data_IF_695518131993
#
_entry.id   IF_695518131993
#
_cell.length_a   1.000
_cell.length_b   1.000
_cell.length_c   1.000
_cell.angle_alpha   90.00
_cell.angle_beta   90.00
_cell.angle_gamma   90.00
#
_symmetry.space_group_name_H-M   'P 1'
#
loop_
_entity.id
_entity.type
_entity.pdbx_description
1 polymer ?
#
# COMPACT_ATOMS: atom_id res chain seq x y z
N UNK A 1 -28.78 16.46 -96.72
CA UNK A 1 -27.98 17.12 -97.58
C UNK A 1 -27.25 16.78 -96.33
N UNK A 2 -25.72 15.87 -96.85
CA UNK A 2 -24.09 16.16 -96.73
C UNK A 2 -23.95 16.15 -95.21
N UNK A 3 -23.36 14.42 -94.83
CA UNK A 3 -23.13 14.11 -93.94
C UNK A 3 -21.24 14.25 -93.78
N UNK A 4 -20.64 14.35 -93.12
CA UNK A 4 -19.02 13.89 -92.57
C UNK A 4 -18.74 13.66 -91.20
N UNK A 5 -17.96 12.80 -91.00
CA UNK A 5 -17.36 12.44 -89.57
C UNK A 5 -16.77 12.55 -88.87
N UNK A 6 -16.53 12.84 -87.69
CA UNK A 6 -15.61 12.97 -86.58
C UNK A 6 -14.30 11.80 -86.44
N UNK A 7 -13.34 11.86 -86.72
CA UNK A 7 -12.73 10.96 -86.45
C UNK A 7 -12.14 10.87 -84.85
N UNK A 8 -12.07 9.29 -84.49
CA UNK A 8 -11.76 8.88 -83.31
C UNK A 8 -9.82 8.99 -82.91
N UNK A 9 -9.96 9.91 -81.70
CA UNK A 9 -9.03 10.75 -80.81
C UNK A 9 -8.80 9.99 -79.82
N UNK A 10 -8.23 8.66 -79.65
CA UNK A 10 -8.17 7.68 -78.56
C UNK A 10 -7.06 8.59 -77.66
N UNK A 11 -7.36 9.03 -76.50
CA UNK A 11 -6.72 9.43 -75.38
C UNK A 11 -6.30 8.15 -74.34
N UNK A 12 -4.83 7.93 -74.40
CA UNK A 12 -4.28 6.63 -73.31
C UNK A 12 -3.79 7.42 -72.25
N UNK A 13 -4.93 7.40 -71.16
CA UNK A 13 -4.74 7.91 -69.56
C UNK A 13 -3.80 7.16 -69.12
N UNK A 14 -2.74 7.31 -68.88
CA UNK A 14 -1.31 6.38 -68.25
C UNK A 14 -1.87 6.80 -66.72
N UNK A 15 -2.31 5.91 -66.04
CA UNK A 15 -2.90 5.73 -64.49
C UNK A 15 -1.46 5.42 -63.67
N UNK A 16 -1.04 6.44 -63.10
CA UNK A 16 0.47 6.25 -62.55
C UNK A 16 -0.61 6.01 -60.88
N UNK A 17 -0.54 4.87 -60.49
CA UNK A 17 -0.58 4.49 -59.37
C UNK A 17 0.40 4.70 -58.17
N UNK A 18 0.85 5.70 -57.27
CA UNK A 18 1.20 5.79 -56.05
C UNK A 18 0.89 4.72 -55.63
N UNK A 19 1.49 3.81 -55.00
CA UNK A 19 1.73 3.35 -54.06
C UNK A 19 2.39 4.43 -53.19
N UNK A 20 1.42 4.68 -52.04
CA UNK A 20 1.75 5.02 -50.74
C UNK A 20 1.69 4.04 -49.76
N UNK A 21 3.46 3.40 -49.65
CA UNK A 21 3.36 2.66 -48.61
C UNK A 21 3.32 3.84 -47.67
N UNK A 22 2.02 3.58 -46.57
CA UNK A 22 2.61 4.23 -45.06
C UNK A 22 3.51 3.13 -44.12
N UNK A 23 4.43 3.66 -44.42
CA UNK A 23 5.71 3.14 -43.14
C UNK A 23 5.27 3.82 -41.66
N UNK A 24 4.12 2.88 -40.98
CA UNK A 24 3.48 2.99 -39.58
C UNK A 24 5.05 2.77 -39.14
N UNK A 25 5.89 4.05 -38.89
CA UNK A 25 6.88 3.73 -38.15
C UNK A 25 6.94 3.62 -37.23
N UNK A 26 7.04 2.18 -36.38
CA UNK A 26 7.01 2.04 -35.04
C UNK A 26 8.12 2.60 -34.77
N UNK A 27 8.28 3.43 -33.62
CA UNK A 27 8.93 4.55 -32.40
C UNK A 27 10.35 3.26 -32.17
N UNK A 28 11.46 3.19 -32.64
CA UNK A 28 12.27 2.42 -32.30
C UNK A 28 12.75 1.77 -30.90
N UNK A 29 12.19 2.95 -29.82
CA UNK A 29 12.34 2.77 -28.36
C UNK A 29 10.97 1.36 -27.81
N UNK A 30 9.90 1.68 -28.36
CA UNK A 30 8.64 1.27 -28.06
C UNK A 30 8.90 -0.52 -28.65
N UNK A 31 10.11 -0.77 -29.62
CA UNK A 31 10.36 -2.14 -30.22
C UNK A 31 11.46 -2.65 -29.12
N UNK A 32 12.04 -1.88 -28.41
CA UNK A 32 12.85 -2.55 -27.45
C UNK A 32 12.31 -2.84 -25.88
N UNK A 33 11.44 -2.12 -25.52
CA UNK A 33 10.51 -2.07 -24.17
C UNK A 33 9.67 -3.12 -24.51
N UNK A 34 9.06 -3.51 -25.26
CA UNK A 34 8.24 -4.77 -26.23
C UNK A 34 9.10 -6.17 -26.04
N UNK A 35 10.42 -6.14 -26.63
CA UNK A 35 11.27 -7.57 -26.24
C UNK A 35 11.41 -7.00 -25.11
N UNK A 36 12.21 -6.49 -24.27
CA UNK A 36 12.20 -6.48 -22.99
C UNK A 36 11.03 -7.33 -22.45
N UNK A 37 10.21 -6.41 -22.44
CA UNK A 37 9.04 -7.25 -21.37
C UNK A 37 8.34 -8.60 -22.00
N UNK A 38 8.61 -9.28 -23.11
CA UNK A 38 8.72 -10.53 -23.41
C UNK A 38 9.71 -11.35 -22.35
N UNK A 39 11.30 -10.96 -22.29
CA UNK A 39 12.24 -11.48 -21.79
C UNK A 39 11.94 -11.46 -20.38
N UNK A 40 11.19 -10.68 -19.86
CA UNK A 40 10.27 -10.92 -18.50
C UNK A 40 9.61 -11.54 -18.46
N UNK A 41 8.50 -11.77 -19.28
CA UNK A 41 7.78 -13.22 -19.34
C UNK A 41 8.02 -14.03 -19.05
N UNK A 42 8.96 -14.59 -19.90
CA UNK A 42 9.67 -15.90 -19.79
C UNK A 42 10.71 -15.98 -18.39
N UNK A 43 11.02 -14.76 -18.14
CA UNK A 43 12.44 -15.32 -17.05
C UNK A 43 11.40 -15.79 -15.54
N UNK A 44 10.33 -14.98 -15.61
CA UNK A 44 9.25 -14.65 -14.92
C UNK A 44 8.63 -15.98 -14.28
N UNK A 45 7.92 -16.49 -15.55
CA UNK A 45 7.52 -18.01 -15.53
C UNK A 45 8.72 -19.30 -15.27
N UNK A 46 9.95 -18.91 -15.97
CA UNK A 46 10.91 -19.54 -14.82
C UNK A 46 11.54 -19.50 -13.86
N UNK A 47 11.58 -18.54 -13.06
CA UNK A 47 11.49 -17.90 -11.72
C UNK A 47 10.48 -18.87 -11.11
N UNK A 48 9.26 -19.28 -11.25
CA UNK A 48 8.18 -19.00 -10.61
C UNK A 48 8.35 -19.82 -9.14
N UNK A 49 9.13 -21.46 -9.32
CA UNK A 49 8.80 -22.29 -8.42
C UNK A 49 10.20 -21.58 -7.36
N UNK A 50 11.11 -21.05 -7.84
CA UNK A 50 12.02 -20.44 -7.21
C UNK A 50 11.67 -19.24 -5.81
N UNK A 51 10.79 -18.28 -6.55
CA UNK A 51 9.70 -17.41 -5.70
C UNK A 51 9.01 -17.91 -4.54
N UNK A 52 8.35 -19.30 -5.08
CA UNK A 52 7.43 -20.05 -4.07
C UNK A 52 8.21 -20.70 -2.85
N UNK A 53 9.38 -20.61 -3.25
CA UNK A 53 10.45 -21.34 -2.49
C UNK A 53 10.96 -20.13 -1.12
N UNK A 54 11.19 -19.17 -2.05
CA UNK A 54 11.57 -18.47 -1.09
C UNK A 54 10.68 -17.64 -0.17
N UNK A 55 9.48 -17.37 -0.31
CA UNK A 55 7.95 -17.08 0.09
C UNK A 55 8.22 -18.36 1.44
N UNK A 56 7.81 -19.66 1.09
CA UNK A 56 7.93 -20.69 2.02
C UNK A 56 9.07 -20.28 2.86
N UNK A 57 9.98 -20.34 2.80
CA UNK A 57 11.55 -20.21 3.90
C UNK A 57 11.07 -18.87 4.40
N UNK A 58 10.17 -17.79 3.95
CA UNK A 58 10.02 -16.53 4.80
C UNK A 58 8.98 -16.84 5.82
N UNK A 59 8.49 -17.52 5.32
CA UNK A 59 6.53 -18.23 6.35
C UNK A 59 7.18 -18.85 7.20
N UNK A 60 7.84 -19.95 6.86
CA UNK A 60 8.50 -20.63 8.05
C UNK A 60 9.03 -20.11 9.06
N UNK A 61 10.01 -19.01 9.30
CA UNK A 61 10.81 -18.39 9.68
C UNK A 61 10.26 -16.85 9.84
N UNK A 62 9.07 -16.51 10.34
CA UNK A 62 8.43 -15.20 10.42
C UNK A 62 8.80 -14.58 11.75
N UNK A 63 9.47 -13.03 11.52
CA UNK A 63 9.50 -12.31 12.68
C UNK A 63 8.73 -11.13 12.75
N UNK A 64 8.71 -10.70 14.01
CA UNK A 64 7.79 -9.32 14.13
C UNK A 64 8.55 -8.22 13.97
N UNK A 65 7.76 -6.82 13.79
CA UNK A 65 7.99 -5.88 13.65
C UNK A 65 10.03 -5.06 14.46
N UNK A 66 10.62 -4.95 13.54
CA UNK A 66 11.75 -4.20 14.06
C UNK A 66 12.63 -5.46 14.50
N UNK A 67 12.45 -6.54 14.47
CA UNK A 67 12.89 -8.04 15.11
C UNK A 67 13.37 -8.92 13.65
N UNK A 68 13.58 -7.95 12.45
CA UNK A 68 13.64 -9.20 11.06
C UNK A 68 15.00 -9.18 10.84
N UNK A 69 15.43 -9.83 11.86
CA UNK A 69 16.84 -9.67 11.35
C UNK A 69 17.51 -11.15 10.55
N UNK A 70 16.74 -12.36 10.70
CA UNK A 70 17.09 -13.61 9.85
C UNK A 70 16.48 -12.94 8.50
N UNK A 71 15.08 -12.59 8.25
CA UNK A 71 14.39 -12.48 7.11
C UNK A 71 15.43 -11.14 6.26
N UNK A 72 16.06 -10.11 7.16
CA UNK A 72 17.03 -9.33 6.39
C UNK A 72 18.35 -10.07 5.95
N UNK A 73 19.05 -10.73 6.55
CA UNK A 73 20.74 -11.53 6.35
C UNK A 73 19.67 -12.39 5.32
N UNK A 74 18.21 -13.13 5.34
CA UNK A 74 18.40 -13.98 3.61
C UNK A 74 17.87 -13.06 2.38
N UNK A 75 17.27 -11.89 2.78
CA UNK A 75 17.16 -11.20 1.69
C UNK A 75 19.00 -10.56 1.30
N UNK A 76 19.99 -9.93 2.15
CA UNK A 76 21.01 -9.88 1.88
C UNK A 76 21.60 -10.58 1.38
N UNK A 77 21.70 -11.91 1.51
CA UNK A 77 22.42 -13.06 1.07
C UNK A 77 22.25 -12.93 -0.57
N UNK A 78 20.72 -13.18 -0.62
CA UNK A 78 20.33 -12.98 -2.51
C UNK A 78 21.20 -12.13 -2.99
N UNK A 79 20.39 -10.82 -2.67
CA UNK A 79 21.25 -9.62 -3.47
C UNK A 79 22.33 -9.57 -3.76
N UNK A 80 23.04 -10.22 -2.57
CA UNK A 80 24.98 -9.99 -2.22
C UNK A 80 25.29 -10.63 -3.65
N UNK A 81 24.56 -12.24 -3.79
CA UNK A 81 24.66 -13.16 -4.98
C UNK A 81 24.63 -12.15 -6.49
N UNK A 82 24.08 -11.68 -6.20
CA UNK A 82 22.93 -10.86 -7.72
C UNK A 82 24.46 -9.95 -8.15
N UNK A 83 25.63 -9.87 -6.99
CA UNK A 83 25.93 -8.50 -6.98
C UNK A 83 25.70 -7.30 -6.93
N UNK A 84 24.28 -6.76 -6.45
CA UNK A 84 23.94 -5.40 -6.09
C UNK A 84 24.57 -4.28 -4.86
N UNK A 85 24.26 -2.98 -5.24
CA UNK A 85 25.05 -2.35 -3.70
C UNK A 85 23.91 -2.61 -3.15
N UNK A 86 24.59 -2.94 -1.50
CA UNK A 86 23.41 -3.00 -0.43
C UNK A 86 23.64 -2.20 0.98
N UNK A 87 22.68 -1.20 0.92
CA UNK A 87 22.56 -1.36 2.37
C UNK A 87 21.76 -1.59 3.33
N UNK A 88 22.59 -2.58 4.67
CA UNK A 88 21.32 -3.01 5.78
C UNK A 88 21.12 -2.03 7.12
N UNK A 89 20.61 -2.34 7.88
CA UNK A 89 20.06 -1.47 9.17
C UNK A 89 18.95 -0.31 8.60
N UNK A 90 19.34 -0.27 7.45
CA UNK A 90 18.03 0.71 7.49
C UNK A 90 16.47 1.00 8.19
N UNK A 91 16.07 2.06 9.02
CA UNK A 91 15.40 1.68 10.38
C UNK A 91 15.12 0.36 10.85
N UNK A 92 16.51 0.16 11.51
CA UNK A 92 16.66 -1.23 12.19
C UNK A 92 17.04 -2.19 11.40
N UNK A 93 16.17 -2.67 10.84
CA UNK A 93 16.64 -3.89 9.66
C UNK A 93 15.88 -4.05 8.59
N UNK A 94 15.84 -3.20 8.00
CA UNK A 94 15.21 -2.73 6.14
C UNK A 94 16.85 -2.83 6.05
N UNK A 95 16.53 -3.61 4.52
CA UNK A 95 17.24 -3.68 3.37
C UNK A 95 16.95 -2.99 1.78
N UNK A 96 18.31 -2.45 1.54
CA UNK A 96 18.11 -1.89 0.40
C UNK A 96 19.20 -1.59 -0.18
N UNK A 97 19.02 -2.26 -1.82
CA UNK A 97 19.70 -2.51 -2.60
C UNK A 97 19.33 -1.15 -4.08
N UNK A 98 20.80 -0.99 -5.06
CA UNK A 98 20.86 -0.20 -5.72
C UNK A 98 21.12 -1.24 -7.10
N UNK A 99 20.31 -1.26 -8.18
CA UNK A 99 20.76 -1.73 -9.34
C UNK A 99 20.55 -0.04 -10.46
N UNK A 100 21.61 -0.37 -11.00
CA UNK A 100 22.29 0.93 -11.66
C UNK A 100 22.12 0.20 -13.66
N UNK A 101 21.46 0.56 -14.18
CA UNK A 101 21.38 0.03 -15.69
C UNK A 101 22.22 0.08 -16.56
N UNK A 102 22.49 0.15 -17.59
CA UNK A 102 23.69 0.24 -18.38
C UNK A 102 23.71 1.65 -18.99
N UNK A 103 22.87 2.58 -18.50
CA UNK A 103 22.69 3.81 -19.00
C UNK A 103 22.18 5.18 -18.18
N UNK A 104 22.30 6.38 -18.08
CA UNK A 104 21.69 6.83 -17.06
C UNK A 104 20.17 7.26 -17.55
N UNK A 105 19.38 7.13 -16.28
CA UNK A 105 17.73 7.74 -16.81
C UNK A 105 17.21 8.03 -15.63
N UNK A 106 15.69 7.95 -15.22
CA UNK A 106 14.55 7.76 -13.71
C UNK A 106 15.14 7.01 -13.03
N UNK A 107 15.47 6.99 -11.59
CA UNK A 107 15.01 6.41 -10.49
C UNK A 107 14.35 5.90 -10.02
N UNK A 108 13.86 4.61 -10.37
CA UNK A 108 12.66 3.97 -9.69
C UNK A 108 12.80 3.06 -8.55
N UNK A 109 12.19 3.20 -6.88
CA UNK A 109 11.72 2.52 -6.53
C UNK A 109 10.80 1.44 -6.06
N UNK A 110 11.30 0.08 -5.86
CA UNK A 110 9.89 -0.98 -5.10
C UNK A 110 10.41 -1.29 -4.02
N UNK A 111 8.95 -1.49 -3.31
CA UNK A 111 8.96 -1.69 -2.00
C UNK A 111 8.31 -2.84 -2.20
N UNK A 112 8.83 -3.28 -1.02
CA UNK A 112 8.22 -5.20 0.09
C UNK A 112 8.30 -4.85 1.28
N UNK A 113 7.47 -4.95 1.89
CA UNK A 113 7.14 -4.79 3.63
C UNK A 113 7.80 -6.25 3.87
N UNK A 114 7.94 -6.71 4.81
CA UNK A 114 9.04 -7.86 5.37
C UNK A 114 8.55 -8.26 6.97
N UNK A 115 7.77 -7.74 8.04
CA UNK A 115 7.68 -8.18 8.91
C UNK A 115 6.41 -8.94 9.11
N UNK A 116 6.34 -9.79 10.33
CA UNK A 116 4.92 -10.58 10.60
C UNK A 116 4.59 -10.36 12.03
N UNK A 117 3.80 -10.78 12.42
CA UNK A 117 2.08 -10.28 13.57
C UNK A 117 2.07 -11.45 14.64
N UNK A 118 1.79 -11.42 15.93
CA UNK A 118 1.66 -11.84 17.02
C UNK A 118 0.51 -12.74 17.01
N UNK A 119 0.62 -13.74 15.71
CA UNK A 119 -0.62 -14.26 15.71
C UNK A 119 0.34 -16.35 15.59
N UNK A 120 -0.72 -17.35 16.09
CA UNK A 120 -0.64 -18.06 16.39
C UNK A 120 -0.69 -19.06 15.01
N UNK A 121 -0.82 -19.52 13.99
CA UNK A 121 -0.83 -20.25 12.19
C UNK A 121 -1.49 -21.29 12.95
N UNK A 122 -3.21 -21.58 12.12
CA UNK A 122 -3.81 -22.87 12.19
C UNK A 122 -4.06 -23.41 10.64
N UNK A 123 -3.36 -22.85 9.71
CA UNK A 123 -3.57 -23.34 8.19
C UNK A 123 -2.64 -24.65 8.36
N UNK A 124 -3.05 -25.36 7.26
CA UNK A 124 -3.17 -26.64 7.24
C UNK A 124 -1.55 -27.22 6.17
N UNK A 125 -0.90 -26.29 6.07
CA UNK A 125 0.40 -26.09 5.41
C UNK A 125 1.41 -26.70 5.51
N UNK A 126 2.31 -27.32 4.80
CA UNK A 126 3.74 -28.00 5.52
C UNK A 126 4.44 -27.19 5.69
N UNK A 127 4.86 -26.21 5.31
CA UNK A 127 5.32 -24.54 5.64
C UNK A 127 5.10 -24.15 6.85
N UNK A 128 3.91 -24.35 7.52
CA UNK A 128 3.17 -23.28 8.70
C UNK A 128 4.15 -23.15 9.43
N UNK A 129 4.13 -21.72 10.14
CA UNK A 129 4.94 -21.32 11.27
C UNK A 129 4.81 -22.03 12.46
N UNK A 130 5.89 -22.07 12.95
CA UNK A 130 6.07 -22.70 14.15
C UNK A 130 6.47 -21.58 15.41
N UNK A 131 6.89 -20.56 14.61
CA UNK A 131 8.12 -19.48 15.25
C UNK A 131 6.96 -18.93 16.92
N UNK A 132 7.66 -18.63 17.92
CA UNK A 132 7.33 -18.16 18.75
C UNK A 132 8.11 -16.81 19.26
N UNK A 133 7.70 -15.74 19.80
CA UNK A 133 8.22 -14.34 20.12
C UNK A 133 7.89 -14.04 21.35
N UNK A 134 8.29 -12.86 21.51
CA UNK A 134 7.35 -11.68 22.43
C UNK A 134 7.50 -11.19 21.81
N UNK A 135 5.46 -10.60 22.36
CA UNK A 135 5.17 -9.27 21.86
C UNK A 135 4.41 -9.14 23.51
N UNK A 136 4.63 -7.42 23.81
CA UNK A 136 4.18 -6.70 24.77
C UNK A 136 3.98 -7.91 26.35
N UNK A 137 5.80 -8.05 26.30
CA UNK A 137 5.75 -8.86 27.43
C UNK A 137 5.28 -10.05 27.74
N UNK A 138 4.85 -10.90 26.59
CA UNK A 138 3.93 -11.93 26.56
C UNK A 138 4.54 -12.88 25.39
N UNK A 139 4.90 -14.44 25.62
CA UNK A 139 5.13 -14.86 24.72
C UNK A 139 3.93 -15.63 23.75
N UNK A 140 4.40 -15.04 22.47
CA UNK A 140 3.12 -15.18 21.16
C UNK A 140 3.59 -15.93 20.17
N UNK A 141 2.79 -16.69 19.44
CA UNK A 141 2.74 -17.92 18.16
C UNK A 141 3.33 -16.34 17.35
N UNK A 142 4.00 -16.46 15.95
CA UNK A 142 4.25 -15.55 15.03
C UNK A 142 3.91 -16.31 13.73
N UNK A 143 3.25 -15.31 12.75
CA UNK A 143 2.83 -16.00 11.18
C UNK A 143 3.01 -14.72 10.46
N UNK A 144 3.04 -14.74 9.23
CA UNK A 144 2.92 -13.89 8.18
C UNK A 144 1.44 -13.88 7.92
N UNK A 145 0.75 -13.43 8.77
CA UNK A 145 -0.63 -13.45 8.53
C UNK A 145 -1.22 -12.36 7.80
N UNK A 146 -0.70 -11.07 7.22
CA UNK A 146 -0.71 -9.96 6.40
C UNK A 146 0.07 -10.44 4.39
N UNK A 147 1.10 -11.55 4.71
CA UNK A 147 1.42 -11.62 3.72
C UNK A 147 2.57 -10.95 2.86
N UNK A 148 3.48 -10.59 3.76
CA UNK A 148 4.67 -9.80 3.90
C UNK A 148 5.55 -10.36 3.08
N UNK A 149 5.67 -11.85 3.63
CA UNK A 149 6.48 -13.12 2.98
C UNK A 149 6.20 -13.32 1.69
N UNK A 150 5.35 -13.13 0.72
CA UNK A 150 4.92 -13.35 -0.72
C UNK A 150 5.07 -11.92 -1.02
N UNK A 151 5.50 -10.61 -0.88
CA UNK A 151 5.40 -9.11 -0.71
C UNK A 151 7.41 -9.32 -0.95
N UNK A 152 8.35 -9.61 -0.20
CA UNK A 152 9.69 -9.86 -0.44
C UNK A 152 10.25 -10.69 -1.08
N UNK A 153 9.47 -12.07 -1.00
CA UNK A 153 10.08 -13.03 -2.67
C UNK A 153 9.11 -12.52 -3.84
N UNK A 154 8.34 -11.62 -4.14
CA UNK A 154 8.38 -11.30 -5.24
C UNK A 154 9.27 -9.95 -5.47
N UNK A 155 9.53 -9.16 -4.68
CA UNK A 155 10.57 -8.34 -4.90
C UNK A 155 12.04 -9.04 -5.24
N UNK A 156 12.19 -9.97 -4.62
CA UNK A 156 13.44 -11.31 -4.82
C UNK A 156 13.66 -11.25 -6.32
N UNK A 157 12.56 -11.86 -6.51
CA UNK A 157 12.59 -12.09 -8.04
C UNK A 157 12.45 -10.69 -8.90
N UNK A 158 11.86 -10.09 -8.73
CA UNK A 158 11.90 -8.47 -9.75
C UNK A 158 13.73 -8.38 -9.69
N UNK A 159 14.34 -8.54 -8.38
CA UNK A 159 15.54 -7.90 -7.92
C UNK A 159 16.58 -8.57 -8.68
N UNK A 160 16.37 -10.31 -9.03
CA UNK A 160 16.91 -11.26 -9.98
C UNK A 160 17.00 -10.80 -11.44
N UNK A 161 15.63 -10.88 -11.84
CA UNK A 161 15.46 -10.43 -13.27
C UNK A 161 15.82 -9.22 -13.74
N UNK A 162 15.55 -8.27 -13.45
CA UNK A 162 16.02 -6.83 -13.86
C UNK A 162 17.47 -7.04 -13.38
N UNK A 163 18.84 -7.51 -12.93
CA UNK A 163 19.98 -7.85 -12.82
C UNK A 163 20.69 -8.18 -13.43
N UNK A 164 19.99 -10.03 -14.08
CA UNK A 164 19.86 -10.49 -15.52
C UNK A 164 19.87 -8.99 -16.66
N UNK A 165 18.81 -8.11 -16.83
CA UNK A 165 18.46 -7.72 -18.02
C UNK A 165 19.39 -6.45 -18.30
N UNK A 166 20.36 -5.85 -16.60
CA UNK A 166 21.33 -4.89 -16.27
C UNK A 166 21.67 -4.36 -17.69
N UNK A 167 21.97 -4.93 -18.81
CA UNK A 167 22.16 -4.48 -19.98
C UNK A 167 21.64 -3.24 -20.62
N UNK A 168 20.95 -4.13 -20.38
CA UNK A 168 19.43 -3.51 -21.23
C UNK A 168 18.43 -2.06 -20.64
N UNK A 169 18.58 -1.80 -19.56
CA UNK A 169 17.92 -0.92 -18.37
C UNK A 169 18.21 0.47 -18.56
N UNK A 170 17.82 1.11 -18.62
CA UNK A 170 18.28 2.73 -19.09
C UNK A 170 17.44 3.71 -18.10
N UNK A 171 18.39 3.80 -16.25
CA UNK A 171 18.04 4.46 -14.90
C UNK A 171 18.40 3.26 -14.11
N UNK A 172 17.76 3.72 -13.17
CA UNK A 172 18.40 3.01 -11.91
C UNK A 172 17.03 2.38 -11.52
N UNK A 173 16.93 1.03 -10.63
CA UNK A 173 16.09 0.18 -9.75
C UNK A 173 16.80 0.54 -8.13
N UNK A 174 16.07 1.16 -7.20
CA UNK A 174 15.84 0.78 -5.82
C UNK A 174 15.15 -0.42 -5.59
N UNK A 175 15.44 -1.11 -4.76
CA UNK A 175 14.46 -2.30 -4.24
C UNK A 175 14.74 -1.69 -2.66
N UNK A 176 13.83 -1.62 -2.16
CA UNK A 176 13.58 -1.24 -0.68
C UNK A 176 12.64 -2.75 0.05
N UNK A 177 13.72 -3.05 0.92
CA UNK A 177 12.84 -4.10 1.90
C UNK A 177 12.72 -3.57 3.24
N UNK A 178 11.29 -3.03 3.53
CA UNK A 178 11.17 -2.40 4.41
C UNK A 178 10.41 -3.41 5.46
N UNK A 179 11.10 -2.71 7.04
CA UNK A 179 10.83 -3.50 8.54
C UNK A 179 9.26 -2.52 9.01
N UNK A 180 8.78 -3.20 10.00
CA UNK A 180 7.90 -2.56 10.57
C UNK A 180 6.92 -1.79 9.91
N UNK A 181 5.86 -2.57 9.09
CA UNK A 181 4.86 -2.31 8.31
C UNK A 181 3.41 -2.19 9.54
N UNK A 182 3.64 -3.02 10.47
CA UNK A 182 2.17 -3.70 11.55
C UNK A 182 2.63 -2.71 12.34
N UNK A 183 3.42 -1.57 12.57
CA UNK A 183 3.90 -0.72 13.65
C UNK A 183 4.92 -0.89 14.26
N UNK A 184 6.00 -0.07 14.75
CA UNK A 184 6.83 -0.33 15.55
C UNK A 184 6.39 -0.83 17.04
N UNK A 185 7.24 -1.58 17.55
CA UNK A 185 6.95 -1.91 19.37
C UNK A 185 7.49 -0.21 20.12
N UNK A 186 6.27 -0.75 20.62
CA UNK A 186 5.83 1.03 21.65
C UNK A 186 7.22 1.36 22.38
N UNK A 187 7.14 2.79 22.41
CA UNK A 187 8.35 3.46 22.21
C UNK A 187 10.00 3.27 21.44
N UNK A 188 9.64 2.49 20.51
CA UNK A 188 10.76 2.69 19.04
C UNK A 188 10.19 3.40 17.85
N UNK A 189 10.78 3.92 17.29
CA UNK A 189 10.08 4.34 15.37
C UNK A 189 10.52 2.88 14.79
N UNK A 190 10.00 3.14 13.59
CA UNK A 190 9.88 1.74 12.34
C UNK A 190 9.28 2.65 11.48
N UNK A 191 8.84 1.68 10.38
CA UNK A 191 8.59 1.44 9.21
C UNK A 191 9.46 2.18 8.12
N UNK A 192 7.91 2.33 7.47
CA UNK A 192 8.36 3.60 6.03
C UNK A 192 8.57 5.12 6.46
N UNK A 193 7.61 5.54 7.78
CA UNK A 193 8.08 6.66 8.55
C UNK A 193 9.68 7.18 8.98
N UNK A 194 10.15 5.88 9.08
CA UNK A 194 12.14 5.77 9.72
C UNK A 194 12.62 6.05 8.32
N UNK A 195 12.01 5.10 7.99
CA UNK A 195 13.14 4.85 6.28
C UNK A 195 13.25 6.50 5.78
N UNK A 196 12.25 6.89 5.22
CA UNK A 196 11.97 8.17 4.54
C UNK A 196 13.04 9.28 5.89
N UNK A 197 12.63 9.81 6.89
CA UNK A 197 13.85 10.11 7.77
C UNK A 197 15.42 9.98 7.62
N UNK A 198 15.23 8.68 7.28
CA UNK A 198 16.75 8.08 7.48
C UNK A 198 17.41 8.18 6.00
N UNK A 199 16.45 8.73 5.06
CA UNK A 199 16.63 9.35 3.46
C UNK A 199 16.99 8.20 2.99
N UNK A 200 16.33 7.11 2.76
CA UNK A 200 15.90 5.71 2.00
C UNK A 200 15.75 6.19 0.10
N UNK A 201 14.90 7.60 0.38
CA UNK A 201 14.13 8.18 -1.04
C UNK A 201 15.53 9.25 -1.87
N UNK A 202 16.66 9.32 -1.25
CA UNK A 202 18.00 10.04 -1.35
C UNK A 202 18.85 9.29 -2.11
N UNK A 203 20.02 10.08 -3.00
CA UNK A 203 21.31 9.20 -2.96
C UNK A 203 20.66 7.40 -3.74
N UNK A 204 20.02 7.35 -4.74
CA UNK A 204 20.44 8.70 -5.67
C UNK A 204 18.46 9.02 -5.10
N UNK A 205 18.54 10.05 -5.82
CA UNK A 205 17.16 10.78 -5.33
C UNK A 205 16.07 9.52 -6.57
N UNK A 206 15.38 9.45 -6.40
CA UNK A 206 13.70 8.77 -6.94
C UNK A 206 12.49 9.23 -7.35
N UNK A 207 12.58 9.81 -8.10
CA UNK A 207 11.25 9.57 -8.81
C UNK A 207 10.29 9.08 -8.81
N UNK A 208 9.98 7.97 -8.99
CA UNK A 208 8.58 6.68 -8.47
C UNK A 208 8.43 6.03 -7.77
N UNK A 209 7.78 5.52 -7.24
CA UNK A 209 7.62 4.40 -6.39
C UNK A 209 6.31 3.50 -6.29
N UNK A 210 6.59 2.10 -6.91
CA UNK A 210 5.51 1.31 -6.87
C UNK A 210 5.80 0.37 -5.49
N UNK A 211 4.85 -0.20 -5.23
CA UNK A 211 4.30 -1.31 -4.33
C UNK A 211 2.84 -2.13 -4.43
N UNK A 212 2.93 -3.40 -3.85
CA UNK A 212 1.75 -4.34 -4.09
C UNK A 212 1.57 -4.68 -2.78
N UNK A 213 0.08 -5.23 -2.45
CA UNK A 213 0.03 -6.41 -1.17
C UNK A 213 -0.71 -7.36 -2.32
N UNK A 214 -0.50 -8.35 -1.26
CA UNK A 214 -1.23 -9.49 -1.89
C UNK A 214 -2.61 -9.24 -1.45
N UNK A 215 -3.57 -10.11 -1.56
CA UNK A 215 -5.51 -9.66 -1.37
C UNK A 215 -5.81 -11.13 -0.96
N UNK A 216 -6.27 -11.88 -0.21
CA UNK A 216 -6.88 -12.71 -0.02
C UNK A 216 -8.50 -12.86 -0.42
N UNK A 217 -8.87 -11.66 -0.68
CA UNK A 217 -10.32 -11.86 -1.20
C UNK A 217 -10.24 -11.51 -2.83
N UNK A 218 -9.10 -11.03 -3.16
CA UNK A 218 -9.27 -11.07 -4.98
C UNK A 218 -8.54 -12.06 -5.37
N UNK A 219 -9.45 -12.75 -6.23
CA UNK A 219 -9.17 -13.61 -7.29
C UNK A 219 -7.85 -13.43 -7.65
N UNK A 220 -6.53 -15.44 -7.67
CA UNK A 220 -5.74 -15.23 -7.93
C UNK A 220 -5.50 -15.11 -9.65
N UNK A 221 -4.39 -14.22 -10.20
CA UNK A 221 -4.30 -13.74 -11.38
C UNK A 221 -5.15 -12.22 -11.90
N UNK A 222 -5.88 -11.98 -11.10
CA UNK A 222 -6.17 -10.23 -10.93
C UNK A 222 -5.53 -9.13 -10.34
N UNK A 223 -5.44 -8.38 -10.90
CA UNK A 223 -4.99 -7.37 -9.97
C UNK A 223 -6.22 -5.88 -10.10
N UNK A 224 -5.96 -5.65 -7.98
CA UNK A 224 -7.25 -4.44 -8.91
C UNK A 224 -6.49 -2.84 -7.83
N UNK A 225 -6.96 -1.86 -8.17
CA UNK A 225 -6.66 -0.48 -7.69
C UNK A 225 -7.40 0.28 -7.70
N UNK A 226 -6.64 1.73 -7.36
CA UNK A 226 -7.79 3.14 -7.42
C UNK A 226 -6.87 3.92 -7.88
N UNK A 227 -7.26 5.16 -8.73
CA UNK A 227 -6.99 6.82 -8.74
C UNK A 227 -7.39 7.09 -7.03
N UNK A 228 -6.36 8.06 -6.89
CA UNK A 228 -6.45 8.81 -5.51
C UNK A 228 -6.31 8.05 -3.96
N UNK A 229 -7.18 8.53 -3.27
CA UNK A 229 -7.25 7.52 -1.83
C UNK A 229 -7.50 5.95 -2.28
N UNK A 230 -6.27 5.17 -2.00
CA UNK A 230 -6.87 3.48 -1.89
C UNK A 230 -7.03 2.91 -1.04
N UNK A 231 -6.10 3.42 0.42
CA UNK A 231 -6.10 2.82 1.89
C UNK A 231 -6.58 4.39 3.03
N UNK A 232 -7.50 3.97 3.91
CA UNK A 232 -7.60 5.31 4.88
C UNK A 232 -6.16 5.65 5.46
N UNK A 233 -6.25 6.69 6.11
CA UNK A 233 -5.44 7.40 6.64
C UNK A 233 -5.92 6.40 8.21
N UNK A 234 -5.06 6.16 9.40
CA UNK A 234 -4.99 5.55 10.41
C UNK A 234 -4.85 6.88 11.56
N UNK A 235 -5.59 7.14 12.46
CA UNK A 235 -4.97 8.28 13.06
C UNK A 235 -6.22 7.85 14.70
N UNK A 236 -6.04 8.28 16.15
CA UNK A 236 -6.71 8.30 17.09
C UNK A 236 -6.96 9.09 17.84
N UNK A 237 -7.73 9.46 18.66
CA UNK A 237 -8.02 10.53 19.24
C UNK A 237 -8.36 9.97 21.15
N UNK A 238 -8.35 10.72 22.01
CA UNK A 238 -8.28 10.31 23.48
C UNK A 238 -9.02 11.72 23.87
N UNK A 239 -9.91 12.03 25.11
CA UNK A 239 -10.79 12.68 25.23
C UNK A 239 -11.16 12.29 27.20
N UNK A 240 -10.35 13.12 27.98
CA UNK A 240 -10.86 13.24 29.09
C UNK A 240 -11.50 14.34 29.43
N UNK A 241 -12.91 13.90 29.95
CA UNK A 241 -13.85 14.87 30.31
C UNK A 241 -13.47 15.25 31.80
N UNK A 242 -13.37 16.16 32.40
CA UNK A 242 -13.45 16.26 33.97
C UNK A 242 -14.39 17.35 34.31
N UNK A 243 -14.86 16.65 35.24
CA UNK A 243 -16.44 17.21 36.33
C UNK A 243 -15.94 17.73 37.87
N UNK A 244 -17.18 17.42 38.28
CA UNK A 244 -16.56 17.47 40.09
C UNK A 244 -17.55 16.44 40.59
N UNK A 245 -16.43 15.96 41.56
CA UNK A 245 -17.00 14.53 42.50
C UNK A 245 -18.39 14.97 43.07
N UNK A 246 -19.62 14.44 42.99
CA UNK A 246 -20.24 14.21 43.83
C UNK A 246 -21.53 13.30 44.16
N UNK A 247 -22.12 13.28 45.72
CA UNK A 247 -22.89 12.41 45.79
C UNK A 247 -24.13 12.18 44.70
N UNK A 248 -24.25 11.22 44.20
CA UNK A 248 -25.24 10.59 42.96
C UNK A 248 -26.36 11.11 43.30
N UNK A 249 -27.49 11.10 44.68
CA UNK A 249 -28.69 11.76 44.95
C UNK A 249 -28.45 13.41 45.22
N UNK A 250 -27.58 13.65 44.63
CA UNK A 250 -27.37 15.17 44.90
C UNK A 250 -26.90 15.98 43.50
N UNK A 251 -26.39 15.93 42.38
CA UNK A 251 -26.42 16.35 40.92
C UNK A 251 -25.72 17.60 41.00
N UNK A 252 -26.42 18.29 41.34
CA UNK A 252 -26.47 19.61 41.51
C UNK A 252 -24.93 20.37 42.25
N UNK A 253 -24.49 19.40 43.45
CA UNK A 253 -23.49 19.59 44.25
C UNK A 253 -21.88 19.75 42.98
N UNK A 254 -22.12 19.28 42.09
CA UNK A 254 -21.29 18.83 41.53
C UNK A 254 -21.32 18.81 39.89
N UNK A 255 -20.33 17.98 39.25
CA UNK A 255 -20.95 18.19 37.90
C UNK A 255 -20.30 16.92 37.16
N UNK A 256 -21.22 16.73 36.48
CA UNK A 256 -21.20 15.75 36.05
C UNK A 256 -20.84 14.78 34.69
N UNK A 257 -19.09 14.03 34.40
CA UNK A 257 -18.78 14.14 32.89
C UNK A 257 -18.84 12.99 32.46
N UNK A 258 -20.09 12.24 33.38
CA UNK A 258 -20.90 10.92 32.54
C UNK A 258 -21.78 11.00 31.63
N UNK A 259 -22.48 11.88 32.07
CA UNK A 259 -23.52 12.48 31.49
C UNK A 259 -22.97 13.37 29.98
N UNK A 260 -22.00 14.54 30.88
CA UNK A 260 -21.00 15.20 29.24
C UNK A 260 -20.70 14.41 28.28
N UNK A 261 -19.60 13.00 29.13
CA UNK A 261 -19.49 11.89 28.09
C UNK A 261 -20.45 11.56 26.88
N UNK A 262 -21.43 11.10 27.32
CA UNK A 262 -22.56 11.00 26.68
C UNK A 262 -23.15 11.76 25.60
N UNK A 263 -23.25 13.02 26.03
CA UNK A 263 -23.50 14.29 25.06
C UNK A 263 -22.36 14.11 23.99
N UNK A 264 -21.19 14.49 24.43
CA UNK A 264 -20.20 14.46 23.27
C UNK A 264 -20.06 13.34 21.72
N UNK A 265 -19.95 12.07 22.65
CA UNK A 265 -20.14 10.08 21.62
C UNK A 265 -21.21 10.93 20.94
N UNK A 266 -22.27 11.17 21.44
CA UNK A 266 -23.68 11.51 20.39
C UNK A 266 -23.61 12.94 19.45
N UNK A 267 -22.70 13.84 19.92
CA UNK A 267 -22.52 14.59 19.33
C UNK A 267 -21.06 14.63 18.11
N UNK A 268 -19.87 13.44 18.27
CA UNK A 268 -19.40 13.54 17.82
C UNK A 268 -19.72 12.72 16.28
N UNK A 269 -20.79 11.75 16.46
CA UNK A 269 -21.31 11.08 15.71
C UNK A 269 -22.36 12.25 14.21
N UNK A 270 -22.01 13.66 14.52
CA UNK A 270 -22.46 14.51 13.52
C UNK A 270 -21.42 15.09 12.82
N UNK A 271 -20.01 14.81 13.00
CA UNK A 271 -18.90 14.30 12.08
C UNK A 271 -19.35 14.44 10.85
N UNK A 272 -19.30 13.21 11.05
CA UNK A 272 -19.46 12.24 9.64
C UNK A 272 -20.55 12.53 8.76
N UNK A 273 -21.95 12.85 9.95
CA UNK A 273 -23.30 12.64 8.82
C UNK A 273 -23.73 13.85 8.79
N UNK A 274 -23.15 15.16 9.34
CA UNK A 274 -23.25 16.34 8.72
C UNK A 274 -22.75 17.40 8.21
N UNK A 275 -21.12 17.31 8.49
CA UNK A 275 -20.03 17.95 8.11
C UNK A 275 -18.93 17.13 7.21
N UNK A 276 -19.52 16.17 6.94
CA UNK A 276 -18.43 15.57 6.15
C UNK A 276 -18.98 15.31 4.36
N UNK A 277 -18.70 15.65 3.57
CA UNK A 277 -18.89 15.69 2.17
C UNK A 277 -18.62 14.06 1.85
N UNK A 278 -19.47 12.62 2.33
CA UNK A 278 -19.58 11.71 1.53
C UNK A 278 -19.46 10.93 0.40
N UNK A 279 -20.25 12.27 -0.57
CA UNK A 279 -19.50 11.82 -2.15
C UNK A 279 -18.43 12.34 -2.58
N UNK A 280 -17.65 13.24 -1.68
CA UNK A 280 -16.08 13.17 -2.11
C UNK A 280 -15.61 11.26 -1.64
N UNK A 281 -15.39 11.23 -0.57
CA UNK A 281 -14.96 10.39 -0.20
C UNK A 281 -15.27 10.00 1.17
N UNK A 282 -14.75 8.37 1.88
CA UNK A 282 -15.63 8.04 3.02
C UNK A 282 -15.15 8.84 4.40
N UNK A 283 -15.37 8.30 5.60
CA UNK A 283 -14.95 8.82 6.96
C UNK A 283 -15.47 8.03 7.65
N UNK A 284 -14.55 7.81 8.38
CA UNK A 284 -14.65 7.15 10.25
C UNK A 284 -14.68 8.03 11.44
N UNK A 285 -15.47 7.83 12.21
CA UNK A 285 -15.20 8.33 13.60
C UNK A 285 -15.92 7.50 14.28
N UNK A 286 -15.76 6.79 15.38
CA UNK A 286 -15.77 5.70 16.36
C UNK A 286 -14.83 5.96 17.80
N UNK A 287 -16.08 6.00 18.79
CA UNK A 287 -15.59 5.89 19.76
C UNK A 287 -15.40 4.26 20.58
N UNK A 288 -14.16 3.84 20.34
CA UNK A 288 -14.32 2.31 21.00
C UNK A 288 -14.06 2.01 22.34
N UNK A 289 -13.39 2.69 23.41
CA UNK A 289 -13.53 2.39 24.69
C UNK A 289 -14.44 4.15 25.55
N UNK A 290 -15.02 3.73 26.72
CA UNK A 290 -15.08 4.70 27.76
C UNK A 290 -15.12 4.20 28.74
N UNK A 291 -14.38 4.56 29.90
CA UNK A 291 -13.88 4.06 31.26
C UNK A 291 -14.58 5.85 32.37
N UNK A 292 -14.77 5.04 33.34
CA UNK A 292 -15.58 6.14 34.30
C UNK A 292 -16.31 5.43 35.11
N UNK A 293 -16.72 6.55 36.31
CA UNK A 293 -17.39 6.52 38.02
C UNK A 293 -16.69 4.54 38.53
N UNK A 294 -16.73 4.61 39.80
CA UNK A 294 -16.58 3.62 40.61
C UNK A 294 -17.82 2.79 41.36
N UNK A 295 -19.13 3.49 41.33
CA UNK A 295 -20.08 2.88 42.78
C UNK A 295 -20.87 4.09 42.12
N UNK A 296 -22.41 3.17 41.61
CA UNK A 296 -23.60 4.05 41.37
C UNK A 296 -24.36 5.24 42.29
N UNK A 297 -23.55 5.68 43.45
CA UNK A 297 -23.92 6.24 43.87
C UNK A 297 -23.24 7.57 43.94
N UNK A 298 -21.99 8.05 42.97
CA UNK A 298 -21.19 8.48 43.10
C UNK A 298 -20.77 8.89 41.49
N UNK A 299 -21.19 10.10 41.10
CA UNK A 299 -20.52 11.23 40.00
C UNK A 299 -18.84 11.17 40.41
N UNK A 300 -18.47 10.68 39.39
CA UNK A 300 -16.93 10.85 39.53
C UNK A 300 -16.41 12.34 39.40
N UNK A 301 -15.40 11.92 39.02
CA UNK A 301 -13.87 13.09 39.10
C UNK A 301 -14.06 13.34 37.63
N UNK A 302 -13.74 12.37 36.56
CA UNK A 302 -13.20 12.04 35.12
C UNK A 302 -14.21 11.39 34.45
N UNK A 303 -13.82 11.29 33.57
CA UNK A 303 -14.32 10.14 32.34
C UNK A 303 -13.61 10.10 31.03
N UNK A 304 -12.55 8.69 30.78
CA UNK A 304 -11.88 8.87 29.66
C UNK A 304 -12.67 8.22 28.51
N UNK A 305 -12.14 8.84 27.38
CA UNK A 305 -12.73 7.60 26.04
C UNK A 305 -11.49 8.23 25.37
N UNK A 306 -11.54 6.66 24.12
CA UNK A 306 -10.90 6.79 23.20
C UNK A 306 -11.16 5.79 21.83
N UNK A 307 -10.90 6.47 20.73
CA UNK A 307 -11.54 6.25 19.45
C UNK A 307 -10.41 6.22 18.34
N UNK A 308 -10.96 5.51 16.99
CA UNK A 308 -10.23 6.05 15.39
C UNK A 308 -11.53 6.74 14.93
N UNK A 309 -9.66 7.19 14.13
CA UNK A 309 -10.42 7.89 12.90
C UNK A 309 -9.71 7.45 11.40
N UNK A 310 -11.18 7.37 10.84
CA UNK A 310 -10.65 7.12 9.09
C UNK A 310 -11.30 7.65 8.36
N UNK A 311 -9.93 8.27 7.19
CA UNK A 311 -10.25 9.23 5.92
C UNK A 311 -9.56 8.90 4.86
N UNK A 312 -10.43 8.94 3.62
CA UNK A 312 -9.65 9.07 2.14
C UNK A 312 -9.57 10.35 1.94
N UNK A 313 -9.46 11.23 2.40
CA UNK A 313 -9.25 12.49 2.00
C UNK A 313 -8.52 13.59 2.91
N UNK A 314 -7.60 14.30 2.73
CA UNK A 314 -6.52 14.69 3.74
C UNK A 314 -7.49 16.25 4.21
N UNK A 315 -8.39 17.05 3.67
CA UNK A 315 -9.23 18.43 4.02
C UNK A 315 -10.21 17.38 4.49
N UNK A 316 -10.72 16.39 4.72
CA UNK A 316 -12.07 15.82 5.35
C UNK A 316 -11.40 15.67 6.98
N UNK A 317 -10.03 14.52 6.89
CA UNK A 317 -9.47 14.20 7.59
C UNK A 317 -8.80 15.68 8.52
N UNK A 318 -8.44 16.70 8.39
CA UNK A 318 -7.99 17.71 8.84
C UNK A 318 -9.38 18.70 9.35
N UNK A 319 -10.54 18.59 8.86
CA UNK A 319 -11.66 19.31 9.22
C UNK A 319 -12.72 17.94 10.27
N UNK A 320 -12.20 16.95 10.65
CA UNK A 320 -12.75 15.75 11.53
C UNK A 320 -11.59 16.04 12.89
N UNK A 321 -10.63 16.41 12.89
CA UNK A 321 -9.61 16.44 13.68
C UNK A 321 -10.13 17.60 14.83
N UNK A 322 -10.49 19.13 13.80
CA UNK A 322 -10.86 20.26 14.41
C UNK A 322 -12.17 20.04 15.11
N UNK A 323 -12.88 19.28 13.94
CA UNK A 323 -14.45 19.17 14.95
C UNK A 323 -14.25 18.12 16.12
N UNK A 324 -13.90 16.97 16.64
CA UNK A 324 -13.51 16.91 17.95
C UNK A 324 -13.19 17.26 18.55
N UNK A 325 -12.06 17.96 17.98
CA UNK A 325 -11.61 19.20 19.69
C UNK A 325 -12.55 19.89 19.87
N UNK A 326 -13.61 20.77 18.80
CA UNK A 326 -14.16 21.57 18.89
C UNK A 326 -15.77 21.25 19.52
N UNK A 327 -16.22 19.63 19.13
CA UNK A 327 -17.30 19.50 20.08
C UNK A 327 -17.07 19.07 21.33
N UNK A 328 -15.79 18.58 21.62
CA UNK A 328 -15.48 17.85 22.90
C UNK A 328 -15.35 18.95 24.13
N UNK A 329 -14.47 20.16 23.38
CA UNK A 329 -14.73 20.82 24.44
C UNK A 329 -15.82 22.27 24.73
N UNK A 330 -16.51 22.31 23.60
CA UNK A 330 -17.39 23.61 23.74
C UNK A 330 -18.95 22.36 24.66
N UNK A 331 -18.84 21.35 24.17
CA UNK A 331 -20.09 20.78 24.94
C UNK A 331 -19.44 20.04 26.14
N UNK A 332 -18.31 20.33 26.83
CA UNK A 332 -17.97 20.11 28.24
C UNK A 332 -18.26 21.02 29.19
N UNK A 333 -17.56 22.40 28.11
CA UNK A 333 -18.20 23.93 28.62
C UNK A 333 -19.27 24.12 28.81
N UNK A 334 -20.37 24.02 28.16
CA UNK A 334 -21.72 23.43 28.19
C UNK A 334 -22.46 22.85 29.45
N UNK A 335 -21.64 22.26 29.80
CA UNK A 335 -22.17 21.24 31.42
C UNK A 335 -21.53 21.84 32.45
N UNK A 336 -20.79 23.04 32.31
CA UNK A 336 -19.83 22.88 33.31
C UNK A 336 -18.45 22.17 33.55
N UNK A 337 -17.84 21.61 32.48
CA UNK A 337 -17.37 20.90 32.53
C UNK A 337 -16.05 21.26 31.71
N UNK A 338 -14.65 20.26 31.75
CA UNK A 338 -13.33 20.81 30.72
C UNK A 338 -13.40 19.26 30.21
N UNK A 339 -12.68 19.27 29.10
CA UNK A 339 -12.14 18.40 28.05
C UNK A 339 -10.78 18.80 27.39
N UNK A 340 -10.18 17.43 27.76
CA UNK A 340 -8.66 17.43 27.25
C UNK A 340 -8.95 16.34 25.97
N UNK A 341 -8.16 16.85 24.95
CA UNK A 341 -8.42 15.95 23.75
C UNK A 341 -7.01 15.79 23.19
N UNK A 342 -6.17 14.56 23.08
CA UNK A 342 -5.66 14.53 22.32
C UNK A 342 -5.55 14.02 20.71
N UNK A 343 -5.06 14.00 19.81
CA UNK A 343 -4.82 13.65 18.49
C UNK A 343 -3.86 12.66 18.10
N UNK A 344 -3.85 11.26 17.99
CA UNK A 344 -2.41 10.90 17.68
C UNK A 344 -2.40 10.63 16.27
N UNK A 345 -1.65 11.02 15.13
CA UNK A 345 -1.49 10.68 13.96
C UNK A 345 -0.59 9.62 13.89
N UNK A 346 -1.28 8.76 12.99
CA UNK A 346 -0.98 7.52 12.74
C UNK A 346 -0.53 7.55 10.89
N UNK A 347 -0.76 6.57 10.26
CA UNK A 347 -0.32 6.19 9.11
C UNK A 347 -1.27 7.75 7.68
N UNK A 348 -0.60 8.42 7.41
CA UNK A 348 -1.16 8.89 5.66
C UNK A 348 -2.32 8.18 5.10
N UNK A 349 -2.66 8.92 4.55
CA UNK A 349 -3.83 8.05 3.32
C UNK A 349 -2.88 7.49 2.08
N UNK A 350 -3.18 5.86 2.13
CA UNK A 350 -2.35 5.68 0.70
C UNK A 350 -2.90 5.95 -0.06
N UNK A 351 -2.54 7.39 -0.84
CA UNK A 351 -2.83 7.93 -2.22
C UNK A 351 -1.72 7.57 -3.69
N UNK A 352 -2.37 7.01 -4.35
CA UNK A 352 -1.89 6.74 -5.58
C UNK A 352 -1.82 8.21 -6.52
N UNK A 353 -0.90 8.23 -6.84
CA UNK A 353 -0.86 9.38 -7.87
C UNK A 353 -1.77 9.45 -9.29
N UNK A 354 -2.66 10.16 -9.72
CA UNK A 354 -3.53 9.82 -10.31
C UNK A 354 -2.59 9.96 -12.10
N UNK A 355 -1.97 10.95 -12.11
CA UNK A 355 -1.01 10.72 -13.38
C UNK A 355 -0.45 9.18 -13.58
N UNK A 356 0.39 9.22 -12.53
CA UNK A 356 1.28 8.00 -12.50
C UNK A 356 0.73 6.43 -13.09
N UNK A 357 -0.92 6.76 -11.77
CA UNK A 357 -1.88 5.81 -12.28
C UNK A 357 -2.32 5.41 -13.57
N UNK A 358 -2.68 6.40 -14.17
CA UNK A 358 -3.42 6.46 -15.50
C UNK A 358 -1.93 5.89 -16.40
N UNK A 359 -0.69 6.42 -16.30
CA UNK A 359 0.28 6.24 -17.55
C UNK A 359 0.65 4.49 -16.93
N UNK A 360 0.65 4.14 -15.86
CA UNK A 360 0.94 3.00 -15.59
C UNK A 360 0.06 1.79 -15.76
N UNK A 361 -0.65 1.88 -15.55
CA UNK A 361 -2.02 0.77 -15.33
C UNK A 361 -2.20 0.18 -16.45
N UNK A 362 -2.10 0.82 -17.86
CA UNK A 362 -1.84 0.07 -19.22
C UNK A 362 -0.61 -1.11 -19.19
N UNK A 363 0.43 -0.80 -18.53
CA UNK A 363 1.52 -2.02 -18.42
C UNK A 363 1.03 -2.88 -17.71
N UNK A 364 -0.02 -2.79 -15.93
CA UNK A 364 -0.38 -3.66 -15.39
C UNK A 364 -1.30 -4.66 -16.25
N UNK A 365 -2.40 -4.05 -17.32
CA UNK A 365 -3.05 -4.69 -18.38
C UNK A 365 -2.19 -5.36 -18.99
N UNK A 366 -1.37 -5.41 -19.59
CA UNK A 366 -0.10 -5.61 -20.50
C UNK A 366 0.32 -7.13 -19.64
N UNK A 367 0.62 -6.83 -18.15
CA UNK A 367 1.37 -7.90 -17.94
C UNK A 367 -0.06 -9.08 -17.73
N UNK A 368 -0.78 -8.62 -16.43
CA UNK A 368 -2.27 -9.52 -16.18
C UNK A 368 -3.59 -10.24 -17.83
N UNK A 369 -3.36 -8.73 -18.77
CA UNK A 369 -4.40 -9.13 -19.44
C UNK A 369 -5.43 -7.97 -19.18
N UNK A 370 -5.99 -7.24 -19.93
CA UNK A 370 -7.23 -6.15 -20.08
C UNK A 370 -8.49 -6.40 -18.82
N UNK A 371 -9.09 -7.08 -19.06
CA UNK A 371 -10.15 -7.62 -18.35
C UNK A 371 -9.51 -8.11 -16.58
N UNK A 372 -8.12 -8.70 -16.29
CA UNK A 372 -7.37 -9.11 -14.90
C UNK A 372 -7.00 -7.78 -14.57
N UNK A 373 -7.27 -6.67 -14.62
CA UNK A 373 -6.85 -5.53 -14.31
C UNK A 373 -8.00 -4.05 -13.87
N UNK A 374 -8.75 -4.27 -12.88
CA UNK A 374 -10.15 -3.74 -12.35
C UNK A 374 -9.68 -2.79 -10.96
N UNK A 375 -10.80 -1.59 -11.16
CA UNK A 375 -10.74 -0.79 -10.06
C UNK A 375 -11.38 -1.18 -8.93
N UNK A 376 -10.91 -1.06 -7.82
CA UNK A 376 -11.76 -1.35 -6.20
C UNK A 376 -12.07 -0.28 -5.72
N UNK A 377 -13.33 -0.39 -5.10
CA UNK A 377 -13.33 0.89 -3.69
C UNK A 377 -12.69 0.90 -3.11
N UNK A 378 -12.33 1.82 -2.54
CA UNK A 378 -11.60 2.44 -1.44
C UNK A 378 -11.83 1.46 0.08
N UNK A 379 -10.73 0.80 0.81
CA UNK A 379 -11.04 0.40 1.69
C UNK A 379 -10.23 1.34 3.16
N UNK A 380 -10.78 0.67 3.88
CA UNK A 380 -10.84 1.25 5.84
C UNK A 380 -9.42 0.47 6.10
N UNK A 381 -8.68 0.14 5.96
CA UNK A 381 -7.60 -0.02 6.48
C UNK A 381 -6.56 0.83 6.03
N UNK A 382 -5.17 0.86 6.61
CA UNK A 382 -4.10 1.78 6.44
C UNK A 382 -2.94 0.91 5.82
N UNK A 383 -2.12 1.37 5.32
CA UNK A 383 -0.77 0.90 4.72
C UNK A 383 0.12 1.92 4.90
N UNK A 384 1.75 1.70 5.57
CA UNK A 384 2.80 3.16 5.68
C UNK A 384 3.59 3.25 4.32
N UNK A 385 3.00 2.27 3.31
CA UNK A 385 3.68 2.90 1.92
C UNK A 385 3.24 4.49 1.85
N UNK A 386 2.24 4.67 2.69
CA UNK A 386 1.72 6.40 2.35
C UNK A 386 2.72 7.37 2.52
N UNK A 387 3.54 6.80 3.22
CA UNK A 387 5.04 8.03 3.62
C UNK A 387 5.83 8.03 2.57
N UNK A 388 5.99 7.50 1.98
CA UNK A 388 6.42 7.32 0.64
C UNK A 388 5.82 8.36 -0.55
N UNK A 389 5.09 8.04 -0.54
CA UNK A 389 3.48 8.78 -1.62
C UNK A 389 3.44 10.40 -1.10
N UNK A 390 3.67 10.28 0.20
CA UNK A 390 3.78 12.04 0.92
C UNK A 390 4.95 12.74 0.07
N UNK A 391 6.22 11.96 -0.41
CA UNK A 391 7.46 12.62 -0.56
C UNK A 391 7.54 12.60 -2.09
N UNK A 392 7.39 11.51 -2.98
CA UNK A 392 7.13 11.00 -4.09
C UNK A 392 6.02 10.46 -5.22
N UNK A 393 5.62 10.44 -6.44
CA UNK A 393 4.63 10.33 -6.71
C UNK A 393 4.86 8.14 -6.94
N UNK A 394 3.63 7.83 -6.40
CA UNK A 394 3.56 6.36 -5.81
C UNK A 394 2.01 5.56 -6.84
N UNK A 395 2.32 4.05 -6.74
CA UNK A 395 1.63 3.41 -7.22
C UNK A 395 1.43 2.04 -6.50
N UNK A 396 0.29 2.11 -5.43
CA UNK A 396 0.33 1.30 -4.52
C UNK A 396 -1.24 0.22 -5.53
N UNK A 397 -1.24 -1.05 -5.51
CA UNK A 397 -1.95 -2.09 -5.93
C UNK A 397 -2.28 -3.15 -5.36
N UNK A 398 -3.68 -3.85 -5.84
CA UNK A 398 -3.34 -5.33 -5.05
C UNK A 398 -3.39 -6.53 -5.89
N UNK A 399 -2.51 -7.45 -5.48
CA UNK A 399 -2.40 -8.44 -6.53
C UNK A 399 -3.51 -9.36 -5.58
N UNK A 400 -3.69 -10.17 -7.19
CA UNK A 400 -5.14 -11.19 -6.14
C UNK A 400 -4.12 -12.76 -5.79
N UNK A 401 -4.89 -13.26 -4.20
CA UNK A 401 -4.28 -14.30 -3.95
C UNK A 401 -5.15 -15.43 -3.41
N UNK A 402 -6.84 -14.98 -3.90
CA UNK A 402 -7.60 -15.88 -3.10
C UNK A 402 -7.51 -17.06 -4.51
N UNK A 403 -7.45 -18.49 -4.40
CA UNK A 403 -7.67 -19.53 -4.84
C UNK A 403 -8.96 -19.56 -5.64
N UNK A 404 -9.17 -20.04 -6.27
CA UNK A 404 -10.27 -20.37 -7.40
C UNK A 404 -11.57 -21.11 -6.62
N UNK A 405 -12.57 -20.70 -6.68
CA UNK A 405 -13.50 -21.01 -5.37
C UNK A 405 -13.52 -20.59 -3.86
N UNK A 406 -12.46 -20.24 -3.79
CA UNK A 406 -11.96 -20.45 -2.09
C UNK A 406 -12.74 -19.22 -1.62
N UNK A 407 -12.90 -19.25 -0.49
CA UNK A 407 -13.38 -17.99 0.66
C UNK A 407 -12.09 -17.51 1.53
N UNK A 408 -12.45 -15.88 1.90
CA UNK A 408 -11.36 -14.94 2.43
C UNK A 408 -11.52 -15.60 3.67
N UNK A 409 -10.13 -15.88 4.20
CA UNK A 409 -9.73 -15.97 5.27
C UNK A 409 -9.62 -14.65 6.46
N UNK A 410 -9.31 -13.59 5.78
CA UNK A 410 -9.40 -12.40 6.52
C UNK A 410 -7.44 -12.40 6.94
N UNK A 411 -7.25 -11.01 6.42
CA UNK A 411 -6.03 -10.41 6.38
C UNK A 411 -6.10 -10.48 8.07
N UNK A 412 -4.35 -10.81 9.07
CA UNK A 412 -4.41 -10.85 9.91
C UNK A 412 -5.07 -12.36 11.17
N UNK A 413 -5.57 -12.78 10.16
CA UNK A 413 -6.31 -14.15 11.17
C UNK A 413 -5.39 -15.43 11.23
N UNK A 414 -5.65 -16.17 11.86
CA UNK A 414 -4.45 -17.59 12.02
C UNK A 414 -4.77 -19.00 10.88
N UNK A 415 -6.36 -18.51 10.35
CA UNK A 415 -6.25 -19.40 8.16
C UNK A 415 -5.95 -18.28 7.75
N UNK A 416 -5.34 -17.39 7.85
CA UNK A 416 -5.26 -16.37 5.87
C UNK A 416 -4.01 -17.32 5.60
N UNK A 417 -4.54 -17.40 4.40
CA UNK A 417 -4.31 -18.14 2.95
C UNK A 417 -4.06 -17.61 1.77
N UNK A 418 -3.17 -17.76 1.27
CA UNK A 418 -3.35 -17.19 -0.09
C UNK A 418 -2.93 -18.25 -1.50
N UNK A 419 -3.18 -18.20 -2.85
CA UNK A 419 -2.95 -19.08 -3.78
C UNK A 419 -1.41 -18.79 -4.70
N UNK A 420 0.18 -19.32 -4.11
CA UNK A 420 1.06 -18.95 -4.72
C UNK A 420 1.18 -18.92 -5.98
N UNK A 421 0.19 -19.42 -7.05
CA UNK A 421 0.45 -19.39 -7.95
C UNK A 421 0.06 -18.26 -8.86
N UNK A 422 -0.10 -17.13 -8.06
CA UNK A 422 -0.38 -15.50 -8.32
C UNK A 422 0.75 -14.66 -8.50
N UNK A 423 1.99 -15.24 -7.68
CA UNK A 423 3.73 -14.57 -7.46
C UNK A 423 4.46 -14.43 -8.60
N UNK A 424 4.19 -14.95 -9.65
CA UNK A 424 4.74 -15.19 -10.68
C UNK A 424 4.29 -13.78 -11.46
N UNK A 425 2.87 -13.60 -11.30
CA UNK A 425 2.33 -12.10 -12.24
C UNK A 425 3.08 -10.92 -10.85
N UNK A 426 3.16 -11.05 -9.85
CA UNK A 426 3.67 -9.95 -9.20
C UNK A 426 5.30 -9.54 -9.35
N UNK A 427 5.79 -10.65 -9.59
CA UNK A 427 7.41 -10.35 -10.13
C UNK A 427 7.70 -9.49 -11.54
N UNK A 428 6.43 -10.42 -12.54
CA UNK A 428 6.31 -10.00 -13.97
C UNK A 428 5.68 -8.07 -14.02
N UNK A 429 4.78 -8.27 -13.10
CA UNK A 429 3.92 -7.00 -12.79
C UNK A 429 4.98 -5.81 -12.92
N UNK A 430 5.77 -6.10 -11.57
CA UNK A 430 6.68 -4.60 -10.95
C UNK A 430 8.08 -4.26 -12.02
N UNK A 431 8.34 -5.97 -12.83
CA UNK A 431 9.35 -5.57 -13.30
C UNK A 431 9.17 -5.11 -15.01
N UNK A 432 7.76 -5.26 -15.66
CA UNK A 432 6.98 -4.29 -16.24
C UNK A 432 6.97 -2.74 -16.06
N UNK A 433 6.64 -2.17 -14.74
CA UNK A 433 6.34 -1.18 -14.61
C UNK A 433 7.34 -0.54 -14.43
N UNK A 434 8.54 -1.09 -14.22
CA UNK A 434 10.28 -0.25 -14.46
C UNK A 434 10.53 0.06 -15.84
N UNK A 435 10.67 -0.76 -16.75
CA UNK A 435 10.66 -1.15 -17.90
C UNK A 435 9.95 0.31 -18.37
N UNK A 436 8.29 0.23 -18.66
CA UNK A 436 7.42 1.24 -18.79
C UNK A 436 8.05 2.44 -18.16
N UNK A 437 8.06 3.05 -16.96
CA UNK A 437 8.46 3.84 -16.89
C UNK A 437 9.58 4.49 -16.76
N UNK A 438 10.82 3.48 -17.13
CA UNK A 438 11.89 4.14 -17.61
C UNK A 438 11.70 4.11 -19.57
N UNK A 439 11.04 4.10 -20.11
CA UNK A 439 10.95 4.21 -21.68
C UNK A 439 10.00 5.57 -21.78
N UNK A 440 9.25 5.95 -20.87
CA UNK A 440 8.16 6.62 -20.92
C UNK A 440 8.63 8.47 -19.71
N UNK A 441 10.11 7.70 -19.62
CA UNK A 441 10.52 9.51 -19.09
C UNK A 441 11.37 9.39 -19.53
N UNK A 442 12.05 8.84 -20.55
CA UNK A 442 13.30 8.54 -21.20
C UNK A 442 13.30 9.15 -22.92
N UNK A 443 11.88 10.27 -23.01
CA UNK A 443 11.57 10.28 -24.26
C UNK A 443 11.22 11.95 -24.32
#
# INVERSE_FOLDING_TARGET
>A
MTTRPFKNLSVILLQCFFLTVLWLGSNPTNVQAQELKTLIDSRSAELESRVIEWRRHIHQNPELSNREYKTAEYITEHLSELGLDIQTGVAHTGVVAILEGAAPGPVVALRADMDALPVTERTPVPFKSTAIGEYQGNEVGVMHACGHDTHVAILMGVAQILTELRSELKGTVKFIFQPAEEGAPAGEEGGAELMVKEGVLTNPDVDAIFGLHISDATPVGMITYKEGGIMASSNSFQITVKGKQAHGSAPWSGVDPIVTSAQIITNLQTIVSRNMELTNEAAVVTVGQIHGGVRSNIIPEEVFMEGTIRALDNDMRDAIFERIQTIATKTAEANGATAEVTISHGYPITYNDPELTRKMVPTLQQAAGESMVVTMPAITGAEDFSFFQQQIPGLYFFLGGLPEGGTPAGHHTPDFYIDESGLELGVRSLSHLVVDYFDSVGN
#
